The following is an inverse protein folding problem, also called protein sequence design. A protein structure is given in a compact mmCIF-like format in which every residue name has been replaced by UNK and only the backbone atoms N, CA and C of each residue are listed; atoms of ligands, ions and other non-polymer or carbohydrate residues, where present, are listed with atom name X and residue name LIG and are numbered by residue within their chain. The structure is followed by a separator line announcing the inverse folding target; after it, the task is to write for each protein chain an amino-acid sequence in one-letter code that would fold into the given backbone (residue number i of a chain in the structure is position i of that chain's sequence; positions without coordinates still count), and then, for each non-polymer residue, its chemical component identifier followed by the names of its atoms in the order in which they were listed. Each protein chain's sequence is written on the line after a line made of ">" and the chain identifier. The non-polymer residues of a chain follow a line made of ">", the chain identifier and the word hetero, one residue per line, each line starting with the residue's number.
data_IF_633414902166
#
_entry.id   IF_633414902166
#
_cell.length_a   1.000
_cell.length_b   1.000
_cell.length_c   1.000
_cell.angle_alpha   90.00
_cell.angle_beta   90.00
_cell.angle_gamma   90.00
#
_symmetry.space_group_name_H-M   'P 1'
#
loop_
_entity.id
_entity.type
_entity.pdbx_description
1 polymer ?
#
# COMPACT_ATOMS: atom_id res chain seq x y z
N UNK A 1 17.08 -13.77 -24.80
CA UNK A 1 17.91 -14.56 -24.23
C UNK A 1 17.57 -16.18 -24.97
N UNK A 2 18.61 -16.30 -26.21
CA UNK A 2 18.47 -17.87 -26.27
C UNK A 2 19.00 -18.94 -25.61
N UNK A 3 17.84 -19.43 -25.56
CA UNK A 3 17.87 -20.74 -24.73
C UNK A 3 18.48 -21.96 -25.08
N UNK A 4 18.68 -22.23 -26.46
CA UNK A 4 19.31 -22.78 -27.31
C UNK A 4 20.74 -23.41 -27.07
N UNK A 5 21.16 -22.62 -26.58
CA UNK A 5 22.59 -22.12 -26.13
C UNK A 5 22.84 -22.74 -24.83
N UNK A 6 22.17 -23.02 -23.63
CA UNK A 6 21.94 -23.40 -22.68
C UNK A 6 21.82 -25.25 -22.25
N UNK A 7 22.18 -25.93 -21.41
CA UNK A 7 22.27 -27.19 -21.32
C UNK A 7 22.72 -27.55 -20.23
N UNK A 8 22.00 -28.88 -20.07
CA UNK A 8 22.94 -29.36 -18.65
C UNK A 8 22.78 -28.41 -17.13
N UNK A 9 21.11 -28.08 -17.20
CA UNK A 9 21.02 -27.14 -16.12
C UNK A 9 20.64 -28.39 -15.08
N UNK A 10 21.58 -27.85 -13.47
CA UNK A 10 20.92 -28.60 -12.40
C UNK A 10 20.87 -27.46 -11.29
N UNK A 11 19.81 -27.83 -10.31
CA UNK A 11 19.53 -27.02 -9.58
C UNK A 11 20.00 -27.96 -7.90
N UNK A 12 20.50 -26.83 -7.18
CA UNK A 12 21.27 -27.31 -6.09
C UNK A 12 20.47 -27.04 -5.14
N UNK A 13 19.75 -27.52 -4.30
CA UNK A 13 19.28 -27.38 -3.82
C UNK A 13 19.60 -26.07 -2.46
N UNK A 14 19.25 -25.05 -1.83
CA UNK A 14 19.62 -24.18 -1.19
C UNK A 14 20.95 -23.31 -1.29
N UNK A 15 21.68 -23.29 -2.60
CA UNK A 15 22.93 -23.34 -2.53
C UNK A 15 23.05 -22.32 -4.05
N UNK A 16 22.07 -22.83 -5.28
CA UNK A 16 21.85 -22.08 -6.87
C UNK A 16 21.98 -23.05 -7.76
N UNK A 17 22.17 -22.79 -9.08
CA UNK A 17 22.04 -23.28 -10.25
C UNK A 17 23.61 -23.64 -11.26
N UNK A 18 23.66 -24.46 -11.87
CA UNK A 18 24.65 -24.96 -12.18
C UNK A 18 24.30 -24.92 -13.86
N UNK A 19 24.98 -24.94 -14.77
CA UNK A 19 24.89 -24.92 -16.24
C UNK A 19 25.94 -25.32 -17.24
N UNK A 20 25.75 -25.48 -18.17
CA UNK A 20 26.72 -25.14 -19.73
C UNK A 20 26.14 -24.42 -20.83
N UNK A 21 27.30 -23.45 -20.72
CA UNK A 21 26.15 -22.37 -21.61
C UNK A 21 27.39 -21.76 -22.41
N UNK A 22 26.98 -21.98 -23.87
CA UNK A 22 28.22 -21.98 -24.88
C UNK A 22 29.15 -22.82 -24.85
N UNK A 23 29.50 -24.08 -24.16
CA UNK A 23 30.21 -24.89 -24.05
C UNK A 23 30.98 -24.25 -22.70
N UNK A 24 30.84 -23.50 -21.79
CA UNK A 24 31.43 -23.63 -20.61
C UNK A 24 30.03 -23.93 -19.55
N UNK A 25 31.12 -24.44 -18.25
CA UNK A 25 30.59 -24.44 -17.41
C UNK A 25 30.43 -24.06 -16.55
N UNK A 26 29.12 -22.90 -16.34
CA UNK A 26 28.81 -21.78 -15.33
C UNK A 26 28.11 -22.29 -14.04
N UNK A 27 28.15 -21.61 -12.72
CA UNK A 27 27.79 -21.80 -11.86
C UNK A 27 27.08 -20.16 -11.02
N UNK A 28 26.10 -20.41 -10.64
CA UNK A 28 25.11 -19.31 -10.59
C UNK A 28 24.66 -19.77 -9.12
N UNK A 29 25.24 -18.62 -7.42
CA UNK A 29 24.60 -19.20 -6.30
C UNK A 29 24.95 -18.11 -4.99
N UNK A 30 24.87 -19.00 -3.96
CA UNK A 30 25.36 -17.71 -2.81
C UNK A 30 26.70 -18.60 -2.63
N UNK A 31 27.76 -18.27 -1.37
CA UNK A 31 28.99 -18.00 -1.10
C UNK A 31 29.18 -19.48 -1.25
N UNK A 32 28.49 -21.03 -0.74
CA UNK A 32 28.51 -21.99 -0.63
C UNK A 32 28.82 -22.58 -1.48
N UNK A 33 28.16 -21.87 -2.69
CA UNK A 33 28.18 -22.86 -4.44
C UNK A 33 29.29 -22.35 -4.50
N UNK A 34 30.15 -21.14 -4.77
CA UNK A 34 31.48 -20.59 -4.78
C UNK A 34 32.62 -21.21 -4.22
N UNK A 35 32.31 -21.94 -3.31
CA UNK A 35 33.22 -22.92 -2.21
C UNK A 35 33.37 -23.92 -2.65
N UNK A 36 32.25 -24.43 -3.10
CA UNK A 36 32.42 -25.94 -4.08
C UNK A 36 32.36 -25.82 -5.14
N UNK A 37 32.98 -24.90 -6.02
CA UNK A 37 32.89 -25.13 -7.55
C UNK A 37 33.69 -23.95 -8.05
N UNK A 38 34.56 -23.32 -7.01
CA UNK A 38 35.77 -22.14 -7.56
C UNK A 38 37.23 -22.10 -6.84
N UNK A 39 37.96 -22.33 -7.19
CA UNK A 39 39.54 -22.26 -6.68
C UNK A 39 39.68 -20.71 -5.91
N UNK A 40 38.26 -20.07 -6.44
CA UNK A 40 38.54 -18.81 -5.31
C UNK A 40 39.02 -18.56 -3.70
N UNK A 41 40.47 -18.64 -3.41
CA UNK A 41 40.80 -18.03 -2.32
C UNK A 41 40.86 -16.25 -1.65
N UNK A 42 40.28 -15.32 -2.40
CA UNK A 42 40.10 -14.32 -2.31
C UNK A 42 38.61 -13.76 -1.05
N UNK A 43 38.86 -13.15 -1.10
CA UNK A 43 37.21 -12.40 -0.08
C UNK A 43 36.40 -12.29 -0.51
N UNK A 44 34.86 -12.63 -0.85
CA UNK A 44 33.83 -12.42 -1.55
C UNK A 44 33.56 -10.98 -0.90
N UNK A 45 33.35 -9.94 -1.64
CA UNK A 45 32.82 -8.64 -1.07
C UNK A 45 31.54 -8.92 -1.18
N UNK A 46 30.75 -8.23 0.68
CA UNK A 46 29.60 -7.89 1.03
C UNK A 46 29.23 -6.74 0.11
N UNK A 47 28.42 -6.85 -0.45
CA UNK A 47 26.98 -5.57 -0.62
C UNK A 47 26.21 -5.49 0.36
N UNK A 48 26.08 -4.82 1.14
CA UNK A 48 24.90 -4.25 1.74
C UNK A 48 24.09 -3.79 0.74
N UNK A 49 22.29 -4.68 1.27
CA UNK A 49 21.36 -3.80 0.33
C UNK A 49 20.61 -4.66 -0.84
N UNK A 50 20.66 -5.85 -1.08
CA UNK A 50 20.38 -7.43 -1.71
C UNK A 50 20.51 -8.62 -1.69
N UNK A 51 20.24 -9.40 -2.27
CA UNK A 51 20.48 -10.63 -2.53
C UNK A 51 21.82 -10.69 -3.27
N UNK A 52 23.07 -11.45 -2.82
CA UNK A 52 24.13 -11.52 -3.56
C UNK A 52 23.97 -13.24 -4.61
N UNK A 53 23.81 -12.84 -5.42
CA UNK A 53 24.27 -14.53 -6.65
C UNK A 53 25.77 -13.86 -7.70
N UNK A 54 26.25 -14.78 -6.72
CA UNK A 54 27.89 -14.85 -7.30
C UNK A 54 27.07 -15.95 -8.34
N UNK A 55 28.79 -15.49 -9.64
CA UNK A 55 28.72 -16.16 -10.74
C UNK A 55 30.17 -16.78 -10.82
N UNK A 56 30.36 -17.83 -11.23
CA UNK A 56 31.67 -18.66 -11.82
C UNK A 56 31.65 -18.88 -13.03
N UNK A 57 32.70 -19.13 -13.62
CA UNK A 57 32.68 -19.31 -15.16
C UNK A 57 33.95 -20.56 -15.43
N UNK A 58 33.76 -21.82 -15.63
CA UNK A 58 34.73 -22.58 -15.77
C UNK A 58 35.68 -22.96 -14.49
N UNK A 59 35.02 -22.65 -13.48
CA UNK A 59 35.96 -22.88 -11.73
C UNK A 59 36.62 -21.46 -11.97
N UNK A 60 36.38 -20.59 -12.24
CA UNK A 60 36.67 -19.17 -11.89
C UNK A 60 35.43 -18.28 -11.58
N UNK A 61 35.83 -17.23 -10.30
CA UNK A 61 35.02 -15.91 -9.78
C UNK A 61 35.25 -15.03 -11.22
N UNK A 62 33.78 -14.80 -11.48
CA UNK A 62 33.69 -13.72 -12.48
C UNK A 62 32.95 -12.79 -12.29
N UNK A 63 32.08 -12.66 -11.25
CA UNK A 63 31.70 -11.52 -10.67
C UNK A 63 30.54 -12.35 -9.94
N UNK A 64 29.61 -10.92 -9.20
CA UNK A 64 28.37 -10.51 -8.53
C UNK A 64 27.27 -10.06 -8.81
N UNK A 65 25.98 -10.68 -9.28
CA UNK A 65 25.13 -9.98 -9.41
C UNK A 65 24.18 -9.77 -8.16
N UNK A 66 23.87 -8.28 -7.65
CA UNK A 66 23.10 -8.17 -6.60
C UNK A 66 21.70 -8.03 -6.99
N UNK A 67 20.94 -8.84 -6.71
CA UNK A 67 19.15 -8.63 -6.60
C UNK A 67 18.69 -7.76 -5.40
N UNK A 68 18.59 -6.78 -6.24
CA UNK A 68 18.03 -5.37 -4.53
C UNK A 68 16.22 -4.94 -5.81
N UNK A 69 15.37 -4.80 -4.05
CA UNK A 69 14.32 -4.69 -5.00
C UNK A 69 14.56 -3.47 -5.15
N UNK A 70 13.79 -2.34 -6.28
CA UNK A 70 13.57 -1.79 -6.62
C UNK A 70 12.34 -1.11 -6.00
N UNK A 71 12.77 0.00 -4.63
CA UNK A 71 11.32 0.71 -4.67
C UNK A 71 10.53 1.46 -5.48
N UNK A 72 9.33 1.20 -5.80
CA UNK A 72 8.80 1.85 -6.79
C UNK A 72 8.40 3.68 -6.53
N UNK A 73 8.65 4.43 -7.85
CA UNK A 73 8.54 5.51 -7.52
C UNK A 73 7.63 6.40 -7.39
N UNK A 74 6.53 5.65 -7.32
CA UNK A 74 4.76 5.77 -6.83
C UNK A 74 4.99 5.70 -5.54
N UNK A 75 5.69 5.32 -4.55
CA UNK A 75 5.90 4.83 -3.25
C UNK A 75 6.76 6.62 -3.07
N UNK A 76 7.04 6.97 -3.34
CA UNK A 76 7.49 8.72 -2.95
C UNK A 76 6.71 9.23 -3.07
N UNK A 77 5.70 9.71 -4.24
CA UNK A 77 4.77 9.96 -4.69
C UNK A 77 3.60 10.17 -3.29
N UNK A 78 3.49 9.08 -3.18
CA UNK A 78 2.77 8.16 -1.84
C UNK A 78 2.90 9.18 -0.80
N UNK A 79 4.21 8.52 -0.12
CA UNK A 79 4.57 9.09 1.19
C UNK A 79 4.89 10.25 1.60
N UNK A 80 5.03 11.12 0.52
CA UNK A 80 5.26 12.64 0.57
C UNK A 80 3.45 13.16 0.40
N UNK A 81 2.53 12.81 -0.05
CA UNK A 81 0.98 13.07 -0.25
C UNK A 81 1.22 13.17 1.57
N UNK A 82 0.72 11.53 2.11
CA UNK A 82 0.66 11.58 3.04
C UNK A 82 0.99 12.49 4.58
N UNK A 83 2.33 12.49 4.30
CA UNK A 83 2.80 14.08 5.11
C UNK A 83 2.88 15.20 5.17
N UNK A 84 2.34 15.72 3.66
CA UNK A 84 1.69 17.21 3.62
C UNK A 84 0.70 16.87 4.37
N UNK A 85 -0.64 15.90 4.41
CA UNK A 85 -1.73 15.27 5.26
C UNK A 85 -1.30 15.46 6.22
N UNK A 86 -0.30 15.63 6.80
CA UNK A 86 0.04 15.56 8.48
C UNK A 86 -0.09 14.14 9.19
N UNK A 87 -0.22 13.21 8.15
CA UNK A 87 -0.12 11.87 8.18
C UNK A 87 1.00 11.40 8.69
N UNK A 88 1.23 10.38 10.20
CA UNK A 88 1.99 9.75 10.33
C UNK A 88 2.40 8.63 9.78
N UNK A 89 3.41 8.54 9.18
CA UNK A 89 3.48 6.59 8.51
C UNK A 89 4.42 6.40 9.19
N UNK A 90 4.14 4.56 9.15
CA UNK A 90 4.96 3.68 9.84
C UNK A 90 5.14 2.13 9.30
N UNK A 91 6.28 2.15 8.77
CA UNK A 91 6.48 0.89 8.14
C UNK A 91 6.88 -0.32 8.91
N UNK A 92 6.22 -1.47 8.49
CA UNK A 92 6.24 -2.72 9.10
C UNK A 92 6.81 -4.10 8.25
N UNK A 93 7.78 -4.72 8.22
CA UNK A 93 8.05 -5.44 7.53
C UNK A 93 8.93 -6.53 7.77
N UNK A 94 9.10 -7.74 7.51
CA UNK A 94 9.60 -8.74 7.64
C UNK A 94 11.16 -8.89 7.03
N UNK A 95 11.77 -8.11 6.28
CA UNK A 95 12.90 -7.77 6.12
C UNK A 95 13.78 -7.29 6.88
N UNK A 96 15.62 -7.35 6.57
CA UNK A 96 16.14 -7.59 7.94
C UNK A 96 16.14 -6.07 8.14
N UNK A 97 16.65 -5.65 9.63
CA UNK A 97 16.87 -4.26 9.83
C UNK A 97 17.16 -2.85 9.09
N UNK A 98 18.39 -3.66 8.33
CA UNK A 98 19.25 -2.90 7.63
C UNK A 98 18.42 -2.69 6.46
N UNK A 99 18.01 -3.32 5.58
CA UNK A 99 16.88 -3.39 4.58
C UNK A 99 15.82 -2.29 4.85
N UNK A 100 15.05 -2.74 6.13
CA UNK A 100 14.15 -1.72 6.13
C UNK A 100 14.24 -0.03 6.63
N UNK A 101 15.02 -0.42 7.96
CA UNK A 101 15.82 1.14 7.57
C UNK A 101 15.81 2.30 6.54
N UNK A 102 16.89 1.21 6.11
CA UNK A 102 17.84 2.08 4.77
C UNK A 102 15.97 2.62 3.57
N UNK A 103 15.30 1.54 3.12
CA UNK A 103 14.04 1.78 2.43
C UNK A 103 13.03 2.77 3.56
N UNK A 104 13.13 2.84 4.71
CA UNK A 104 12.31 3.70 5.23
C UNK A 104 13.46 5.02 5.60
N UNK A 105 14.31 5.30 5.38
CA UNK A 105 15.15 6.82 5.36
C UNK A 105 14.69 7.09 3.94
N UNK A 106 14.90 6.31 2.46
CA UNK A 106 14.83 6.79 0.97
C UNK A 106 13.25 7.26 1.06
N UNK A 107 12.22 6.92 1.30
CA UNK A 107 11.11 7.04 1.66
C UNK A 107 10.47 8.18 2.55
N UNK A 108 11.48 8.35 3.66
CA UNK A 108 11.57 9.15 3.99
C UNK A 108 10.01 9.24 5.23
N UNK A 109 9.67 7.70 5.70
CA UNK A 109 8.94 7.13 6.78
C UNK A 109 9.34 7.58 7.98
N UNK A 110 8.42 8.00 8.79
CA UNK A 110 8.41 8.53 10.07
C UNK A 110 9.08 7.30 11.50
N UNK A 111 8.18 6.16 11.41
CA UNK A 111 8.70 4.52 12.15
C UNK A 111 9.10 4.07 11.34
N UNK A 112 9.63 2.26 11.47
CA UNK A 112 10.16 1.88 11.01
C UNK A 112 10.23 0.24 12.12
N UNK A 113 9.32 -0.65 11.57
CA UNK A 113 9.92 -1.71 12.50
C UNK A 113 10.19 -3.10 11.66
N UNK A 114 11.03 -3.75 11.64
CA UNK A 114 11.52 -4.78 10.42
C UNK A 114 12.18 -5.93 11.74
N UNK A 115 12.25 -7.05 10.58
CA UNK A 115 12.59 -8.30 10.99
C UNK A 115 11.22 -8.74 11.74
N UNK A 116 10.31 -8.19 11.51
CA UNK A 116 8.60 -8.59 11.81
C UNK A 116 8.43 -10.36 11.25
N UNK A 117 7.85 -10.96 12.28
CA UNK A 117 7.17 -12.47 12.03
C UNK A 117 5.55 -11.84 11.88
N UNK A 118 4.40 -12.40 10.94
CA UNK A 118 3.21 -12.42 10.93
C UNK A 118 2.43 -11.75 12.80
N UNK A 119 3.02 -12.50 13.35
CA UNK A 119 2.01 -12.27 14.53
C UNK A 119 2.71 -10.62 15.32
N UNK A 120 4.11 -10.48 15.27
CA UNK A 120 4.65 -9.17 15.36
C UNK A 120 3.94 -8.18 14.53
N UNK A 121 3.52 -8.01 13.41
CA UNK A 121 3.02 -7.39 13.41
C UNK A 121 1.07 -6.90 13.83
N UNK A 122 0.54 -8.09 13.82
CA UNK A 122 -0.70 -8.05 14.61
C UNK A 122 -0.37 -6.97 15.80
N UNK A 123 0.26 -7.68 16.96
CA UNK A 123 1.05 -6.72 18.13
C UNK A 123 1.38 -5.50 18.36
N UNK A 124 1.82 -5.22 17.23
CA UNK A 124 2.46 -3.48 16.98
C UNK A 124 1.26 -3.02 16.85
N UNK A 125 0.57 -3.09 15.66
CA UNK A 125 -0.64 -2.42 15.31
C UNK A 125 -1.53 -2.22 16.28
N UNK A 126 -1.38 -3.04 17.43
CA UNK A 126 -2.66 -3.24 18.63
C UNK A 126 -1.76 -2.31 19.64
N UNK A 127 -0.85 -2.60 19.62
CA UNK A 127 0.54 -1.15 20.20
C UNK A 127 0.27 0.23 19.98
N UNK A 128 0.02 0.22 18.75
CA UNK A 128 -0.18 1.58 17.98
C UNK A 128 -1.78 2.08 18.19
N UNK A 129 -2.78 1.47 18.03
CA UNK A 129 -4.25 1.32 18.24
C UNK A 129 -4.87 1.72 19.81
N UNK A 130 -3.91 1.55 20.82
CA UNK A 130 -4.02 1.42 22.00
C UNK A 130 -3.54 2.42 22.70
N UNK A 131 -2.11 3.33 21.73
CA UNK A 131 -1.61 4.64 22.34
C UNK A 131 -2.15 5.40 21.33
N UNK A 132 -3.00 5.41 20.53
CA UNK A 132 -3.48 6.48 19.46
C UNK A 132 -4.59 7.48 20.58
N UNK A 133 -4.77 8.93 20.05
CA UNK A 133 -5.92 9.50 20.82
C UNK A 133 -7.06 9.01 20.19
N UNK A 134 -8.29 9.20 20.94
CA UNK A 134 -9.41 8.54 20.65
C UNK A 134 -9.57 9.28 19.48
N UNK A 135 -9.68 10.76 18.92
CA UNK A 135 -9.74 11.36 17.82
C UNK A 135 -9.53 10.91 16.30
N UNK A 136 -7.83 10.15 16.49
CA UNK A 136 -6.92 9.80 15.48
C UNK A 136 -7.50 8.27 14.91
N UNK A 137 -7.39 7.82 13.93
CA UNK A 137 -7.50 6.77 12.98
C UNK A 137 -6.14 6.01 12.59
N UNK A 138 -6.50 5.19 12.51
CA UNK A 138 -5.03 3.78 11.82
C UNK A 138 -5.56 3.25 10.66
N UNK A 139 -4.83 3.60 9.58
CA UNK A 139 -4.99 2.93 8.87
C UNK A 139 -3.60 1.29 8.48
N UNK A 140 -4.15 0.61 7.85
CA UNK A 140 -3.01 -0.58 7.09
C UNK A 140 -3.44 -0.59 5.71
N UNK A 141 -2.13 -0.75 4.95
CA UNK A 141 -1.69 -1.44 3.72
C UNK A 141 -1.27 -2.36 3.81
N UNK A 142 -2.02 -3.63 3.42
CA UNK A 142 -1.53 -4.77 3.00
C UNK A 142 -1.61 -5.27 1.55
N UNK A 143 -1.09 -6.09 0.77
CA UNK A 143 -1.24 -6.82 -0.44
C UNK A 143 -1.65 -8.40 -0.16
N UNK A 144 -1.01 -9.17 1.09
CA UNK A 144 -0.97 -10.46 1.27
C UNK A 144 -1.89 -11.18 1.86
N UNK A 145 -1.76 -11.90 1.94
CA UNK A 145 -2.90 -13.20 2.58
C UNK A 145 -1.94 -13.33 4.28
N UNK A 146 -0.78 -12.64 4.63
CA UNK A 146 -0.37 -12.48 5.50
C UNK A 146 -0.42 -11.69 6.79
N UNK A 147 -1.25 -10.43 6.06
CA UNK A 147 -1.80 -9.13 6.54
C UNK A 147 -3.50 -9.02 6.65
N UNK A 148 -3.54 -10.30 6.35
CA UNK A 148 -5.49 -9.88 6.61
C UNK A 148 -5.61 -10.23 8.28
N UNK A 149 -5.15 -10.61 9.12
CA UNK A 149 -5.43 -10.57 10.26
C UNK A 149 -4.87 -9.15 11.00
N UNK A 150 -4.52 -8.44 10.46
CA UNK A 150 -4.23 -6.73 10.49
C UNK A 150 -4.90 -5.89 10.08
N UNK A 151 -5.31 -6.46 8.85
CA UNK A 151 -6.72 -5.45 8.24
C UNK A 151 -7.81 -5.73 9.07
N UNK A 152 -8.21 -6.42 9.24
CA UNK A 152 -9.25 -7.23 10.34
C UNK A 152 -9.22 -5.72 11.76
N UNK A 153 -8.31 -5.83 12.09
CA UNK A 153 -7.79 -5.26 13.32
C UNK A 153 -8.23 -4.16 13.42
N UNK A 154 -7.46 -3.21 12.65
CA UNK A 154 -7.66 -1.64 12.12
C UNK A 154 -8.82 -0.79 12.32
N UNK A 155 -8.65 0.05 12.17
CA UNK A 155 -9.55 1.37 11.93
C UNK A 155 -10.45 1.47 10.80
N UNK A 156 -8.87 1.10 9.94
CA UNK A 156 -9.66 1.31 8.60
C UNK A 156 -8.25 0.08 7.47
N UNK A 157 -8.95 -1.13 6.95
CA UNK A 157 -7.77 -2.06 6.48
C UNK A 157 -7.85 -1.72 4.81
N UNK A 158 -6.99 -1.50 3.98
CA UNK A 158 -6.62 -1.23 3.12
C UNK A 158 -5.68 -2.50 2.43
N UNK A 159 -6.41 -3.49 1.33
CA UNK A 159 -5.71 -4.38 0.53
C UNK A 159 -5.56 -3.73 -0.77
N UNK A 160 -3.97 -3.97 -1.26
CA UNK A 160 -3.31 -3.52 -2.97
C UNK A 160 -3.21 -4.79 -3.45
N UNK A 161 -3.84 -4.29 -5.19
CA UNK A 161 -2.91 -5.08 -6.02
C UNK A 161 -3.66 -5.98 -6.31
N UNK A 162 -4.06 -6.15 -7.67
CA UNK A 162 -5.36 -6.82 -8.51
C UNK A 162 -5.26 -8.24 -8.24
N UNK A 163 -4.31 -8.97 -7.69
CA UNK A 163 -4.07 -9.80 -7.68
C UNK A 163 -3.85 -10.49 -6.05
N UNK A 164 -4.39 -9.86 -5.01
CA UNK A 164 -4.55 -9.49 -3.86
C UNK A 164 -5.35 -10.72 -3.27
N UNK A 165 -4.73 -11.36 -2.87
CA UNK A 165 -5.26 -12.67 -2.30
C UNK A 165 -6.66 -12.51 -1.54
N UNK A 166 -8.02 -13.29 -2.07
CA UNK A 166 -9.07 -13.14 -1.68
C UNK A 166 -9.34 -12.99 -0.31
N UNK A 167 -8.46 -13.91 0.86
CA UNK A 167 -8.73 -13.44 2.27
C UNK A 167 -8.46 -12.27 2.68
N UNK A 168 -7.78 -11.51 1.66
CA UNK A 168 -7.10 -9.93 2.21
C UNK A 168 -8.10 -9.39 1.60
N UNK A 169 -8.42 -9.30 0.38
CA UNK A 169 -10.02 -8.52 -0.09
C UNK A 169 -10.56 -8.63 0.95
N UNK A 170 -11.19 -9.70 1.41
CA UNK A 170 -12.76 -10.00 2.29
C UNK A 170 -12.68 -9.35 3.72
N UNK A 171 -11.04 -9.25 4.04
CA UNK A 171 -10.52 -8.55 5.27
C UNK A 171 -10.50 -6.70 5.23
N UNK A 172 -10.38 -6.43 4.47
CA UNK A 172 -10.22 -4.84 4.31
C UNK A 172 -11.80 -4.17 3.76
N UNK A 173 -11.37 -3.28 4.31
CA UNK A 173 -12.63 -1.93 4.46
C UNK A 173 -12.85 -1.65 2.74
N UNK A 174 -11.43 -1.45 2.30
CA UNK A 174 -11.28 -0.88 0.59
C UNK A 174 -9.91 -1.71 -0.04
N UNK A 175 -10.02 -1.24 -1.16
CA UNK A 175 -9.82 -2.22 -2.04
C UNK A 175 -8.65 -1.44 -3.20
N UNK A 176 -7.73 -1.37 -2.97
CA UNK A 176 -6.88 -0.72 -4.24
C UNK A 176 -6.68 -1.60 -5.32
N UNK A 177 -7.51 -1.87 -6.94
CA UNK A 177 -7.32 -2.93 -7.66
C UNK A 177 -5.76 -2.49 -8.55
N UNK A 178 -5.10 -1.53 -8.91
CA UNK A 178 -4.10 -1.01 -8.87
C UNK A 178 -2.99 -1.26 -8.01
N UNK A 179 -1.66 -1.42 -8.39
CA UNK A 179 -0.56 -1.52 -7.43
C UNK A 179 -0.06 0.08 -7.64
N UNK A 180 -0.59 0.83 -6.82
CA UNK A 180 0.22 2.05 -6.83
C UNK A 180 -0.59 2.99 -5.60
N UNK A 181 0.48 3.11 -4.43
CA UNK A 181 0.55 3.49 -3.10
C UNK A 181 -0.28 5.09 -3.37
N UNK A 182 -0.08 5.92 -4.38
CA UNK A 182 -0.27 7.26 -4.71
C UNK A 182 -2.07 6.96 -4.86
N UNK A 183 -2.77 6.53 -4.46
CA UNK A 183 -4.25 6.71 -4.92
C UNK A 183 -4.60 6.38 -3.76
N UNK A 184 -4.00 6.15 -2.59
CA UNK A 184 -4.39 6.36 -0.74
C UNK A 184 -4.70 7.22 -0.78
N UNK A 185 -3.88 8.44 -0.89
CA UNK A 185 -3.82 9.86 -1.13
C UNK A 185 -5.40 10.29 -1.17
N UNK A 186 -5.47 9.70 -2.72
CA UNK A 186 -6.68 10.15 -3.37
C UNK A 186 -7.84 9.91 -2.65
N UNK A 187 -7.83 8.86 -2.03
CA UNK A 187 -8.88 7.89 -1.59
C UNK A 187 -9.26 9.16 -0.28
N UNK A 188 -7.96 8.98 0.47
CA UNK A 188 -8.06 10.02 1.69
C UNK A 188 -9.15 11.64 1.45
N UNK A 189 -8.24 12.28 0.56
CA UNK A 189 -9.42 13.39 -0.31
C UNK A 189 -10.55 13.27 -0.79
N UNK A 190 -11.19 12.40 -1.13
CA UNK A 190 -12.16 12.04 -1.70
C UNK A 190 -12.81 11.93 -0.39
N UNK A 191 -12.65 10.77 0.49
CA UNK A 191 -13.38 10.33 1.49
C UNK A 191 -13.68 12.18 2.29
N UNK A 192 -12.60 12.66 2.89
CA UNK A 192 -13.11 14.39 3.40
C UNK A 192 -13.82 15.06 2.41
N UNK A 193 -13.88 15.22 1.06
CA UNK A 193 -14.89 15.75 0.11
C UNK A 193 -16.36 14.79 0.52
N UNK A 194 -16.35 13.93 0.03
CA UNK A 194 -17.67 13.16 0.31
C UNK A 194 -18.10 13.47 1.84
N UNK A 195 -17.64 13.35 2.52
CA UNK A 195 -17.80 13.66 4.00
C UNK A 195 -18.48 15.31 4.40
N UNK A 196 -17.67 16.44 3.49
CA UNK A 196 -17.95 17.82 3.47
C UNK A 196 -19.38 17.80 3.15
N UNK A 197 -19.56 16.49 1.86
CA UNK A 197 -20.87 17.25 1.33
C UNK A 197 -21.98 16.36 1.70
N UNK A 198 -21.65 15.67 2.99
CA UNK A 198 -22.59 15.12 3.43
C UNK A 198 -23.04 15.90 5.04
N UNK A 199 -22.20 16.41 5.25
CA UNK A 199 -22.03 17.43 6.74
C UNK A 199 -23.35 18.70 6.05
N UNK A 200 -22.66 19.17 4.89
CA UNK A 200 -23.44 20.26 3.88
C UNK A 200 -25.28 20.15 3.94
N UNK A 201 -25.23 18.81 3.35
CA UNK A 201 -27.07 18.22 3.39
C UNK A 201 -27.26 17.71 4.73
N UNK A 202 -26.97 17.60 5.87
CA UNK A 202 -27.28 17.50 6.56
C UNK A 202 -27.38 18.94 7.29
N UNK A 203 -27.05 19.88 7.50
CA UNK A 203 -27.13 20.54 7.92
C UNK A 203 -27.85 21.79 7.48
N UNK A 204 -28.35 21.70 5.96
CA UNK A 204 -29.28 22.14 5.29
C UNK A 204 -30.36 21.81 5.61
N UNK A 205 -30.50 20.53 5.18
CA UNK A 205 -32.24 19.74 5.61
C UNK A 205 -32.68 20.19 6.84
N UNK A 206 -31.76 19.74 8.06
CA UNK A 206 -32.36 20.09 9.28
C UNK A 206 -32.51 21.79 9.61
N UNK A 207 -31.77 22.32 9.01
CA UNK A 207 -32.13 24.02 9.25
C UNK A 207 -33.46 24.37 8.26
N UNK A 208 -33.54 23.68 7.12
CA UNK A 208 -35.06 24.54 6.58
C UNK A 208 -36.07 23.47 7.30
N UNK A 209 -35.97 22.66 8.07
CA UNK A 209 -37.26 21.60 8.83
C UNK A 209 -37.00 22.41 10.02
N UNK A 210 -36.09 23.14 11.00
CA UNK A 210 -36.47 23.74 11.77
C UNK A 210 -37.20 25.10 11.43
N UNK A 211 -37.00 25.67 10.41
CA UNK A 211 -37.52 27.05 10.18
C UNK A 211 -39.14 26.91 9.72
N UNK A 212 -39.08 26.13 9.01
CA UNK A 212 -40.68 25.61 8.49
C UNK A 212 -41.53 24.98 9.52
N UNK A 213 -40.74 24.58 10.31
CA UNK A 213 -41.65 24.20 12.26
C UNK A 213 -41.73 25.43 13.05
N UNK A 214 -40.66 26.28 13.03
CA UNK A 214 -40.76 27.66 13.81
C UNK A 214 -42.08 28.41 12.87
N UNK A 215 -42.20 28.72 11.64
CA UNK A 215 -42.91 29.32 10.69
C UNK A 215 -44.46 28.96 11.02
N UNK A 216 -44.67 27.54 11.18
CA UNK A 216 -45.89 26.52 11.09
C UNK A 216 -46.18 27.11 12.45
N UNK A 217 -45.73 27.16 13.88
CA UNK A 217 -45.61 27.22 14.89
C UNK A 217 -46.46 28.74 15.10
N UNK A 218 -45.92 29.69 14.27
CA UNK A 218 -46.14 31.21 14.03
C UNK A 218 -47.50 30.97 13.51
N UNK A 219 -47.94 29.81 12.68
CA UNK A 219 -49.47 30.38 11.83
C UNK A 219 -49.07 30.92 10.71
N UNK A 220 -48.10 31.07 9.86
CA UNK A 220 -47.45 31.09 8.60
C UNK A 220 -47.90 30.75 7.71
N UNK A 221 -47.00 29.41 8.14
CA UNK A 221 -46.90 28.58 6.98
C UNK A 221 -47.61 27.29 7.16
N UNK A 222 -48.59 27.29 6.26
CA UNK A 222 -49.54 25.76 6.31
C UNK A 222 -48.81 24.49 6.03
N UNK A 223 -49.98 23.61 5.66
CA UNK A 223 -49.28 21.63 5.98
C UNK A 223 -48.60 21.90 4.64
N UNK A 224 -49.53 22.43 3.67
CA UNK A 224 -48.85 21.88 2.49
C UNK A 224 -47.47 22.13 2.00
N UNK A 225 -47.13 24.20 2.20
CA UNK A 225 -45.87 24.19 2.34
C UNK A 225 -44.94 23.69 3.09
N UNK A 226 -45.26 23.07 4.14
CA UNK A 226 -44.46 21.95 5.05
C UNK A 226 -44.23 20.66 3.98
N UNK A 227 -44.89 20.67 3.63
CA UNK A 227 -44.87 18.95 2.80
C UNK A 227 -44.13 19.44 1.37
N UNK A 228 -44.21 20.45 0.92
CA UNK A 228 -43.09 20.83 -0.09
C UNK A 228 -41.46 21.52 -0.18
N UNK A 229 -41.72 21.72 1.29
CA UNK A 229 -40.29 22.34 1.69
C UNK A 229 -39.34 20.53 2.23
N UNK A 230 -40.02 19.98 2.68
CA UNK A 230 -39.65 18.29 2.69
C UNK A 230 -38.91 17.76 1.90
N UNK A 231 -39.96 17.54 0.43
CA UNK A 231 -39.75 17.25 -0.91
C UNK A 231 -38.66 18.09 -1.45
N UNK A 232 -38.68 18.98 -1.77
CA UNK A 232 -37.54 19.88 -1.89
C UNK A 232 -36.74 19.82 -1.96
N UNK A 233 -36.24 20.04 -0.27
CA UNK A 233 -34.80 19.75 0.34
C UNK A 233 -34.20 18.90 0.02
N UNK A 234 -35.14 17.70 0.14
CA UNK A 234 -34.70 15.82 0.02
C UNK A 234 -34.15 15.97 -1.40
N UNK A 235 -34.98 16.42 -2.72
CA UNK A 235 -34.25 16.65 -4.27
C UNK A 235 -33.09 17.12 -4.04
N UNK A 236 -32.97 18.90 -3.87
CA UNK A 236 -31.33 19.17 -3.40
C UNK A 236 -30.52 18.58 -3.08
N UNK A 237 -31.18 18.03 -1.82
CA UNK A 237 -29.58 17.43 -1.41
C UNK A 237 -28.89 16.05 -2.08
N UNK A 238 -30.34 15.29 -2.67
CA UNK A 238 -29.73 13.90 -3.86
C UNK A 238 -28.83 15.01 -4.76
N UNK A 239 -29.55 16.36 -5.41
CA UNK A 239 -28.30 16.62 -6.72
C UNK A 239 -27.15 17.37 -5.99
N UNK A 240 -27.14 17.68 -4.80
CA UNK A 240 -26.12 18.19 -4.12
C UNK A 240 -24.84 16.73 -4.02
N UNK A 241 -25.71 15.77 -3.49
CA UNK A 241 -24.97 14.39 -3.32
C UNK A 241 -24.39 14.18 -4.91
N UNK A 242 -24.92 13.88 -6.08
CA UNK A 242 -24.14 14.10 -7.19
C UNK A 242 -22.88 14.51 -7.92
N UNK A 243 -22.37 15.33 -7.09
CA UNK A 243 -21.08 16.47 -7.10
C UNK A 243 -20.02 15.11 -6.75
N UNK A 244 -20.73 14.10 -5.86
CA UNK A 244 -19.33 13.12 -5.54
C UNK A 244 -19.00 12.53 -6.45
N UNK A 245 -20.24 12.42 -7.08
CA UNK A 245 -20.48 11.06 -8.59
C UNK A 245 -18.68 12.18 -9.70
N UNK A 246 -19.12 13.31 -9.76
CA UNK A 246 -18.19 14.27 -10.72
C UNK A 246 -16.98 14.24 -10.07
N UNK A 247 -16.74 13.77 -8.56
CA UNK A 247 -15.23 13.39 -8.02
C UNK A 247 -14.23 12.60 -8.72
N UNK A 248 -15.30 11.53 -8.67
CA UNK A 248 -14.52 10.02 -9.38
C UNK A 248 -14.05 10.62 -10.58
N UNK A 249 -14.91 10.76 -11.72
CA UNK A 249 -14.90 11.27 -13.05
C UNK A 249 -13.46 12.38 -13.06
N UNK A 250 -13.41 13.39 -12.21
CA UNK A 250 -12.38 14.40 -12.55
C UNK A 250 -11.10 13.78 -12.00
N UNK A 251 -11.08 12.82 -11.31
CA UNK A 251 -9.30 12.75 -10.99
C UNK A 251 -8.34 12.00 -12.68
N UNK A 252 -7.43 12.88 -12.47
CA UNK A 252 -6.82 11.95 -14.01
C UNK A 252 -6.25 11.08 -13.94
N UNK A 253 -6.73 10.54 -15.15
CA UNK A 253 -6.19 8.92 -15.17
C UNK A 253 -4.91 9.17 -15.25
N UNK A 254 -3.53 8.55 -15.07
CA UNK A 254 -2.19 8.24 -15.14
C UNK A 254 -2.22 7.94 -16.28
N UNK A 255 -2.89 7.90 -17.51
CA UNK A 255 -2.95 7.68 -18.88
C UNK A 255 -2.83 9.05 -19.52
N UNK A 256 -3.11 10.46 -19.03
CA UNK A 256 -3.55 11.63 -19.48
C UNK A 256 -2.42 12.54 -19.00
N UNK A 257 -0.72 11.82 -18.20
CA UNK A 257 0.05 12.58 -17.82
C UNK A 257 1.40 12.17 -19.09
#
# INVERSE_FOLDING_TARGET
>A
IDESLISGVEELAGKGVTAEVKGHKVAAGNKKLMADKTDFEGQLKEHSGGTQVYVAVDGKYAGCILLADKIKEDAYKAVAALKREGIQTVMLTGDSREVGEAVAERLGIDKVHAGLMPADKVRIVEDILHAKPEKKKVAFVGDGINDAPVLARVDVGIAMGALGSDAAIEAADMVIMEDQPSKISSMIHLSKKTMRIVYENIVFALGIKAAVLALSALGIVGLWAAVFADVGVSMLAVLNALRCLCLLYTSPSPRDA
#
